data_IF_506299939577
#
_entry.id   IF_506299939577
#
_cell.length_a   1.000
_cell.length_b   1.000
_cell.length_c   1.000
_cell.angle_alpha   90.00
_cell.angle_beta   90.00
_cell.angle_gamma   90.00
#
_symmetry.space_group_name_H-M   'P 1'
#
loop_
_entity.id
_entity.type
_entity.pdbx_description
1 polymer ?
#
# COMPACT_ATOMS: atom_id res chain seq x y z
N UNK A 1 -5.32 37.93 -10.68
CA UNK A 1 -5.48 36.58 -9.42
C UNK A 1 -4.19 36.45 -8.95
N UNK A 2 -3.88 36.43 -7.54
CA UNK A 2 -2.18 35.95 -7.09
C UNK A 2 -2.01 34.42 -7.01
N UNK A 3 -0.82 34.51 -8.21
CA UNK A 3 -0.06 33.51 -8.54
C UNK A 3 -0.05 32.54 -7.50
N UNK A 4 0.04 32.89 -6.35
CA UNK A 4 0.09 32.13 -5.16
C UNK A 4 -1.03 31.03 -5.19
N UNK A 5 -2.19 31.27 -5.42
CA UNK A 5 -3.41 30.42 -5.05
C UNK A 5 -3.23 28.80 -6.01
N UNK A 6 -2.35 28.64 -6.40
CA UNK A 6 -1.65 27.65 -7.58
C UNK A 6 -0.71 27.23 -7.04
N UNK A 7 0.24 27.40 -6.38
CA UNK A 7 1.67 26.37 -6.22
C UNK A 7 1.38 25.78 -5.28
N UNK A 8 2.48 24.69 -5.81
CA UNK A 8 2.00 23.37 -5.21
C UNK A 8 2.43 22.98 -3.69
N UNK A 9 2.96 24.47 -3.04
CA UNK A 9 2.44 24.19 -1.32
C UNK A 9 0.99 25.18 -1.53
N UNK A 10 0.70 25.63 -1.87
CA UNK A 10 -0.67 26.62 -1.50
C UNK A 10 -1.77 25.13 -1.70
N UNK A 11 -1.61 23.87 -2.72
CA UNK A 11 -2.45 22.86 -3.10
C UNK A 11 -2.11 21.58 -2.27
N UNK A 12 -0.81 21.41 -1.59
CA UNK A 12 -0.81 20.84 -0.60
C UNK A 12 -1.54 20.96 0.39
N UNK A 13 -1.53 22.24 1.19
CA UNK A 13 -2.42 22.66 1.95
C UNK A 13 -3.69 22.32 2.08
N UNK A 14 -4.24 22.47 0.95
CA UNK A 14 -5.60 22.16 0.70
C UNK A 14 -6.32 21.04 1.31
N UNK A 15 -4.88 20.10 -0.21
CA UNK A 15 -5.21 18.40 0.03
C UNK A 15 -5.03 18.05 1.23
N UNK A 16 -4.44 18.69 2.58
CA UNK A 16 -3.88 18.03 3.13
C UNK A 16 -4.72 18.11 4.77
N UNK A 17 -5.44 19.28 4.26
CA UNK A 17 -6.50 20.13 5.03
C UNK A 17 -8.27 18.72 4.59
N UNK A 18 -8.38 18.41 3.31
CA UNK A 18 -9.44 17.66 2.63
C UNK A 18 -9.17 16.12 3.03
N UNK A 19 -8.02 15.82 3.82
CA UNK A 19 -7.16 14.51 3.61
C UNK A 19 -8.05 14.16 5.10
N UNK A 20 -7.24 15.12 6.20
CA UNK A 20 -7.83 15.33 7.63
C UNK A 20 -9.43 14.93 7.75
N UNK A 21 -9.97 15.51 6.97
CA UNK A 21 -11.65 15.13 7.17
C UNK A 21 -11.65 14.17 6.40
N UNK A 22 -10.98 13.04 5.98
CA UNK A 22 -11.39 11.31 5.42
C UNK A 22 -11.28 11.57 3.95
N UNK A 23 -10.67 12.53 2.95
CA UNK A 23 -10.94 12.27 2.01
C UNK A 23 -9.37 11.24 1.76
N UNK A 24 -9.40 10.54 0.39
CA UNK A 24 -8.17 9.26 0.26
C UNK A 24 -6.83 10.47 -0.47
N UNK A 25 -5.77 10.30 0.42
CA UNK A 25 -4.76 11.00 -0.29
C UNK A 25 -4.29 10.99 -2.01
N UNK A 26 -4.58 9.86 -2.53
CA UNK A 26 -4.12 9.21 -4.08
C UNK A 26 -5.11 9.90 -4.77
N UNK A 27 -6.00 9.76 -4.21
CA UNK A 27 -7.60 10.64 -5.26
C UNK A 27 -7.80 12.02 -5.21
N UNK A 28 -7.28 12.97 -4.19
CA UNK A 28 -6.93 14.25 -3.82
C UNK A 28 -5.86 14.68 -4.55
N UNK A 29 -4.64 14.04 -4.35
CA UNK A 29 -3.65 14.15 -5.62
C UNK A 29 -3.53 14.20 -6.90
N UNK A 30 -4.47 12.88 -7.72
CA UNK A 30 -4.75 12.97 -8.72
C UNK A 30 -5.63 14.02 -9.35
N UNK A 31 -6.83 14.24 -8.73
CA UNK A 31 -7.77 15.88 -9.02
C UNK A 31 -6.80 16.83 -9.05
N UNK A 32 -5.99 17.05 -8.20
CA UNK A 32 -4.81 18.28 -8.09
C UNK A 32 -4.18 18.70 -9.31
N UNK A 33 -3.74 17.42 -9.50
CA UNK A 33 -2.53 17.10 -11.01
C UNK A 33 -3.58 17.37 -12.42
N UNK A 34 -4.50 16.68 -12.18
CA UNK A 34 -5.17 16.71 -13.48
C UNK A 34 -6.41 18.05 -13.65
N UNK A 35 -6.22 18.91 -12.52
CA UNK A 35 -7.30 20.25 -12.68
C UNK A 35 -5.99 21.56 -12.84
N UNK A 36 -5.18 21.31 -12.42
CA UNK A 36 -3.70 22.19 -12.42
C UNK A 36 -2.60 21.87 -13.77
N UNK A 37 -2.55 22.89 -14.16
CA UNK A 37 -1.22 22.30 -15.05
C UNK A 37 0.09 22.92 -14.66
N UNK A 38 0.93 21.54 -13.93
CA UNK A 38 2.02 21.50 -13.60
C UNK A 38 2.86 21.05 -14.18
N UNK A 39 4.91 21.30 -14.21
CA UNK A 39 5.38 20.68 -14.46
C UNK A 39 5.85 19.63 -13.68
N UNK A 40 7.11 18.76 -14.18
CA UNK A 40 6.89 17.29 -13.64
C UNK A 40 7.86 17.95 -11.97
N UNK A 41 8.44 18.79 -11.38
CA UNK A 41 8.99 19.44 -10.47
C UNK A 41 7.96 20.00 -9.44
N UNK A 42 6.95 20.69 -10.13
CA UNK A 42 5.85 20.61 -9.04
C UNK A 42 5.09 19.97 -8.54
N UNK A 43 4.91 19.05 -9.77
CA UNK A 43 4.24 17.82 -9.03
C UNK A 43 4.78 16.68 -8.60
N UNK A 44 5.81 16.71 -8.20
CA UNK A 44 6.98 15.89 -7.42
C UNK A 44 7.02 16.72 -5.78
N UNK A 45 7.11 17.97 -5.99
CA UNK A 45 7.40 18.65 -4.74
C UNK A 45 5.49 18.58 -4.18
N UNK A 46 4.62 18.87 -4.80
CA UNK A 46 2.88 18.43 -4.19
C UNK A 46 2.95 17.33 -3.62
N UNK A 47 3.21 16.27 -4.51
CA UNK A 47 3.45 14.96 -4.16
C UNK A 47 3.81 14.51 -2.67
N UNK A 48 5.38 14.92 -2.77
CA UNK A 48 6.22 15.04 -1.82
C UNK A 48 5.90 15.56 -0.49
N UNK A 49 5.51 16.93 -0.47
CA UNK A 49 4.64 17.50 0.79
C UNK A 49 3.28 17.06 1.09
N UNK A 50 2.50 16.35 -0.07
CA UNK A 50 1.03 15.95 1.34
C UNK A 50 1.67 14.31 1.54
N UNK A 51 2.41 13.13 0.91
CA UNK A 51 2.41 12.28 1.85
C UNK A 51 3.86 12.38 2.83
N UNK A 52 4.89 13.47 2.03
CA UNK A 52 5.64 13.51 3.67
C UNK A 52 4.91 13.95 4.95
N UNK A 53 3.89 14.88 4.89
CA UNK A 53 3.10 15.53 5.86
C UNK A 53 2.31 14.76 6.91
N UNK A 54 1.78 14.05 5.62
CA UNK A 54 1.07 12.45 6.84
C UNK A 54 1.87 10.96 7.04
N UNK A 55 2.60 10.72 6.51
CA UNK A 55 4.13 10.20 6.72
C UNK A 55 4.47 10.11 8.49
N UNK A 56 4.91 11.68 8.47
CA UNK A 56 5.71 11.96 9.75
C UNK A 56 4.33 13.01 10.70
N UNK A 57 3.61 12.92 10.71
CA UNK A 57 2.44 13.41 10.84
C UNK A 57 2.51 14.01 12.56
N UNK A 58 3.23 12.59 13.54
CA UNK A 58 2.64 12.98 15.01
C UNK A 58 4.35 13.21 15.00
N UNK A 59 5.58 13.21 14.34
CA UNK A 59 6.57 13.80 14.57
C UNK A 59 6.69 15.75 14.42
N UNK A 60 5.63 15.89 13.42
CA UNK A 60 5.79 17.13 13.26
C UNK A 60 4.65 17.77 14.13
N UNK A 61 3.59 17.30 14.63
CA UNK A 61 2.75 18.07 16.06
C UNK A 61 3.65 17.91 16.82
N UNK A 62 4.32 17.24 17.21
CA UNK A 62 5.79 17.12 18.39
C UNK A 62 6.04 18.42 18.41
N UNK A 63 6.79 18.92 17.42
CA UNK A 63 7.57 19.42 17.14
C UNK A 63 7.23 21.39 17.02
N UNK A 64 5.49 20.92 16.32
CA UNK A 64 4.67 21.80 16.40
C UNK A 64 4.21 22.74 17.49
N UNK A 65 3.63 21.78 18.90
CA UNK A 65 3.03 21.83 19.69
C UNK A 65 3.58 22.80 20.90
N UNK A 66 4.46 22.92 21.19
CA UNK A 66 5.55 24.30 22.33
C UNK A 66 5.45 25.09 21.41
N UNK A 67 5.52 25.56 20.13
CA UNK A 67 5.14 26.92 19.64
C UNK A 67 3.95 27.56 19.81
N UNK A 68 2.47 26.40 20.19
CA UNK A 68 1.39 27.15 19.82
C UNK A 68 0.71 27.05 21.15
N UNK A 69 0.35 28.32 21.82
CA UNK A 69 -0.21 28.39 22.94
C UNK A 69 -1.93 27.16 22.67
N UNK A 70 -2.30 27.52 22.11
CA UNK A 70 -3.44 26.55 21.56
C UNK A 70 -4.11 26.00 20.70
N UNK A 71 -3.27 24.96 20.59
CA UNK A 71 -3.61 23.72 19.68
C UNK A 71 -4.77 24.11 18.96
N UNK A 72 -5.84 23.62 19.65
CA UNK A 72 -7.45 23.38 19.49
C UNK A 72 -8.00 24.58 18.19
N UNK A 73 -7.62 25.80 18.78
CA UNK A 73 -7.99 27.46 18.47
C UNK A 73 -7.25 27.46 17.34
N UNK A 74 -6.74 26.96 16.47
CA UNK A 74 -6.02 26.93 15.31
C UNK A 74 -6.65 26.59 14.02
N UNK A 75 -6.99 27.41 13.05
CA UNK A 75 -7.62 27.07 12.01
C UNK A 75 -7.12 26.19 11.41
N UNK A 76 -8.09 25.07 10.98
CA UNK A 76 -7.15 23.35 10.77
C UNK A 76 -6.34 23.67 9.64
N UNK A 77 -7.00 24.17 8.14
CA UNK A 77 -5.31 24.71 7.41
C UNK A 77 -4.31 25.74 7.57
N UNK A 78 -4.09 26.71 8.49
CA UNK A 78 -3.32 27.05 9.05
C UNK A 78 -2.50 26.21 9.78
N UNK A 79 -2.87 25.22 10.72
CA UNK A 79 -2.17 23.90 11.44
C UNK A 79 -1.58 23.47 10.09
N UNK A 80 -2.24 22.73 9.05
CA UNK A 80 -1.79 22.18 8.02
C UNK A 80 -0.14 22.82 7.50
N UNK A 81 -0.57 23.94 7.11
CA UNK A 81 0.65 24.82 6.34
C UNK A 81 1.74 24.83 7.61
N UNK A 82 1.33 24.93 8.83
CA UNK A 82 2.79 24.79 9.56
C UNK A 82 3.39 23.54 9.37
N UNK A 83 2.83 22.77 9.48
CA UNK A 83 3.17 21.04 9.21
C UNK A 83 3.96 21.13 8.03
N UNK A 84 3.50 21.45 7.40
CA UNK A 84 4.08 21.68 5.52
C UNK A 84 5.37 22.62 5.61
N UNK A 85 5.38 23.58 6.30
CA UNK A 85 6.67 24.35 6.57
C UNK A 85 7.78 23.91 7.66
N UNK A 86 7.41 22.59 8.34
CA UNK A 86 7.97 21.57 9.37
C UNK A 86 8.80 20.93 8.54
N UNK A 87 7.55 19.82 7.66
CA UNK A 87 8.06 18.79 6.68
C UNK A 87 8.82 19.53 5.97
N UNK A 88 9.00 20.67 5.32
CA UNK A 88 10.21 20.82 3.69
C UNK A 88 11.28 21.46 4.88
N UNK A 89 11.29 22.17 5.80
CA UNK A 89 12.32 22.32 6.83
C UNK A 89 13.63 21.15 7.10
N UNK A 90 13.12 20.45 7.10
CA UNK A 90 13.50 19.07 8.28
C UNK A 90 13.82 17.88 7.20
N UNK A 91 13.19 17.73 5.94
CA UNK A 91 12.43 16.28 5.55
C UNK A 91 13.43 16.77 3.77
N UNK A 92 13.28 18.42 3.29
CA UNK A 92 13.62 18.34 1.73
C UNK A 92 14.74 19.89 1.85
N UNK A 93 16.16 18.77 1.79
CA UNK A 93 17.68 19.13 2.05
C UNK A 93 17.52 20.03 1.08
N UNK A 94 16.90 19.94 -0.36
CA UNK A 94 17.11 21.01 -1.22
C UNK A 94 16.30 22.50 -1.33
N UNK A 95 15.67 22.69 -0.69
CA UNK A 95 14.78 24.10 0.18
C UNK A 95 15.62 24.81 1.10
N UNK A 96 16.13 26.07 0.77
CA UNK A 96 16.46 26.67 1.86
C UNK A 96 15.52 27.15 2.57
N UNK A 97 15.58 27.18 4.05
CA UNK A 97 14.88 27.49 4.91
C UNK A 97 13.86 28.66 4.55
N UNK A 98 14.61 29.70 4.12
CA UNK A 98 14.20 31.19 4.05
C UNK A 98 13.17 31.13 3.34
N UNK A 99 13.22 30.20 1.78
CA UNK A 99 12.45 30.14 0.72
C UNK A 99 11.28 29.17 1.69
N UNK A 100 11.20 28.69 2.26
CA UNK A 100 10.35 27.81 3.09
C UNK A 100 9.65 28.80 3.76
N UNK A 101 9.96 29.41 4.54
CA UNK A 101 9.60 30.86 5.66
C UNK A 101 8.88 31.74 4.91
N UNK A 102 9.24 32.19 3.85
CA UNK A 102 8.44 33.04 2.91
C UNK A 102 7.34 33.22 2.35
N UNK A 103 7.47 31.78 1.81
CA UNK A 103 6.28 31.05 1.01
C UNK A 103 5.12 30.86 2.09
N UNK A 104 5.34 30.17 3.19
CA UNK A 104 4.60 30.08 4.01
C UNK A 104 3.86 31.23 4.74
N UNK A 105 4.76 32.21 4.65
CA UNK A 105 3.94 33.71 4.99
C UNK A 105 2.85 33.98 3.73
N UNK A 106 3.53 34.29 2.52
CA UNK A 106 2.60 34.58 1.89
C UNK A 106 1.60 34.10 1.62
N UNK A 107 1.54 32.69 1.57
CA UNK A 107 0.08 31.68 2.01
C UNK A 107 -0.60 32.68 3.04
N UNK A 108 -0.36 32.33 4.18
CA UNK A 108 -0.73 32.86 5.22
C UNK A 108 -1.16 34.11 4.77
N UNK A 109 -0.87 35.13 4.53
CA UNK A 109 -1.02 36.55 4.01
C UNK A 109 -2.18 36.70 3.04
N UNK A 110 -1.96 35.52 1.98
CA UNK A 110 -3.16 35.55 1.04
C UNK A 110 -4.55 35.05 1.51
N UNK A 111 -4.45 33.77 1.67
CA UNK A 111 -5.56 32.86 2.77
C UNK A 111 -6.50 33.30 3.57
N UNK A 112 -5.51 33.98 4.52
CA UNK A 112 -5.95 34.78 6.40
C UNK A 112 -6.05 35.98 5.81
N UNK A 113 -6.37 36.84 7.07
CA UNK A 113 -6.06 38.07 7.66
C UNK A 113 -4.85 38.60 8.19
N UNK A 114 -4.92 39.64 8.79
CA UNK A 114 -3.43 39.82 9.44
C UNK A 114 -2.68 39.58 10.47
N UNK A 115 -4.41 39.26 11.16
CA UNK A 115 -3.52 38.35 12.64
C UNK A 115 -3.10 36.77 12.14
N UNK A 116 -3.72 36.12 11.52
CA UNK A 116 -2.87 34.73 10.84
C UNK A 116 -1.68 35.02 10.45
N UNK A 117 -1.50 35.96 10.02
CA UNK A 117 -0.17 36.41 8.97
C UNK A 117 0.93 36.04 10.04
N UNK A 118 0.63 37.51 11.13
CA UNK A 118 1.34 37.66 12.34
C UNK A 118 1.71 36.64 13.24
N UNK A 119 0.67 35.75 13.25
CA UNK A 119 0.71 33.96 14.37
C UNK A 119 1.81 33.19 13.42
N UNK A 120 1.28 32.88 12.22
CA UNK A 120 2.59 32.32 11.16
C UNK A 120 3.67 32.57 11.22
N UNK A 121 4.38 33.82 10.79
CA UNK A 121 5.56 34.54 11.30
C UNK A 121 6.06 34.68 12.80
N UNK A 122 5.73 34.48 13.84
CA UNK A 122 5.55 34.76 15.18
C UNK A 122 5.93 33.13 15.53
N UNK A 123 5.98 32.22 14.72
CA UNK A 123 5.68 30.59 15.04
C UNK A 123 6.84 30.28 14.54
N UNK A 124 6.98 30.48 13.10
CA UNK A 124 8.15 30.38 12.24
C UNK A 124 9.41 30.95 12.70
N UNK A 125 9.45 32.02 13.30
CA UNK A 125 10.56 32.94 14.23
C UNK A 125 10.85 31.99 15.07
N UNK A 126 10.04 31.80 16.25
CA UNK A 126 9.98 31.29 17.56
C UNK A 126 10.97 29.67 17.02
N UNK A 127 10.38 29.32 16.33
CA UNK A 127 11.14 27.79 16.45
C UNK A 127 12.36 27.86 15.65
N UNK A 128 12.44 28.62 14.70
CA UNK A 128 14.20 29.24 14.08
C UNK A 128 15.18 29.50 15.70
N UNK A 129 14.28 30.51 16.34
CA UNK A 129 15.71 30.60 17.17
C UNK A 129 15.46 29.85 18.62
N UNK A 130 14.39 29.09 18.87
CA UNK A 130 14.77 28.46 19.81
C UNK A 130 15.49 26.84 19.50
N UNK A 131 15.16 26.39 18.65
CA UNK A 131 15.12 24.82 17.91
C UNK A 131 13.83 24.17 18.34
N UNK A 132 13.99 23.00 17.12
CA UNK A 132 13.16 22.06 17.51
C UNK A 132 12.96 20.96 18.92
N UNK A 133 11.98 20.64 20.06
CA UNK A 133 12.18 19.91 21.06
C UNK A 133 12.99 18.48 20.73
N UNK A 134 13.74 17.97 21.34
CA UNK A 134 14.61 16.49 21.05
C UNK A 134 13.52 15.34 21.36
N UNK A 135 13.60 14.37 20.62
CA UNK A 135 12.47 13.47 21.38
C UNK A 135 13.32 12.53 22.93
N UNK A 136 14.92 12.94 23.34
CA UNK A 136 15.14 12.47 24.56
C UNK A 136 14.67 13.10 25.58
N UNK A 137 13.47 14.19 25.22
CA UNK A 137 13.08 14.85 25.75
C UNK A 137 11.72 14.03 26.99
N UNK A 138 11.21 12.94 26.13
CA UNK A 138 10.12 11.98 25.82
C UNK A 138 10.28 11.01 26.88
N UNK A 139 9.91 11.10 27.95
CA UNK A 139 10.26 9.75 29.18
C UNK A 139 9.68 8.63 28.95
N UNK A 140 8.45 8.48 28.41
CA UNK A 140 7.74 7.27 27.90
C UNK A 140 8.63 6.31 26.06
N UNK A 141 8.82 5.53 26.95
CA UNK A 141 9.72 4.69 25.16
C UNK A 141 8.60 4.64 24.36
N UNK A 142 7.19 3.94 24.74
CA UNK A 142 6.21 3.67 23.45
C UNK A 142 5.83 5.46 22.77
N UNK A 143 6.13 6.46 23.68
CA UNK A 143 5.25 7.58 23.14
C UNK A 143 6.74 8.65 22.40
N UNK A 144 8.34 8.16 22.74
CA UNK A 144 9.55 8.20 21.90
C UNK A 144 9.22 7.86 20.82
N UNK A 145 9.24 6.23 20.64
CA UNK A 145 8.93 5.52 19.41
C UNK A 145 7.98 6.38 18.78
N UNK A 146 6.69 6.58 19.27
CA UNK A 146 5.74 7.21 18.10
C UNK A 146 5.96 7.98 17.75
N UNK A 147 6.37 9.06 18.39
CA UNK A 147 6.85 10.25 18.04
C UNK A 147 8.03 10.38 16.64
N UNK A 148 8.92 9.56 17.29
CA UNK A 148 10.19 9.22 16.50
C UNK A 148 9.88 8.75 15.13
N UNK A 149 8.76 7.83 14.71
CA UNK A 149 8.89 7.10 14.10
C UNK A 149 7.26 7.50 13.13
N UNK A 150 6.62 8.30 13.69
CA UNK A 150 5.18 8.37 13.37
C UNK A 150 4.53 7.57 13.41
N UNK A 151 4.82 6.73 14.36
CA UNK A 151 3.48 5.66 14.46
C UNK A 151 2.17 5.22 15.67
N UNK A 152 1.49 5.35 15.78
CA UNK A 152 0.65 4.83 17.01
C UNK A 152 1.10 3.85 17.63
N UNK A 153 0.46 4.61 19.00
CA UNK A 153 1.48 3.78 20.36
C UNK A 153 0.74 2.17 20.31
N UNK A 154 -0.18 2.25 19.98
CA UNK A 154 -1.25 0.81 19.84
C UNK A 154 -0.45 -0.24 18.93
N UNK A 155 -0.13 0.27 17.80
CA UNK A 155 0.83 -0.38 16.84
C UNK A 155 2.00 -1.12 17.11
N UNK A 156 2.54 0.03 17.89
CA UNK A 156 4.14 -0.62 18.24
C UNK A 156 3.94 -1.27 19.14
N UNK A 157 3.09 -1.35 20.60
CA UNK A 157 2.94 -2.08 21.41
C UNK A 157 2.40 -3.48 20.85
N UNK A 158 1.84 -3.65 19.67
CA UNK A 158 1.40 -4.86 18.95
C UNK A 158 2.27 -5.83 18.45
N UNK A 159 3.15 -4.88 17.82
CA UNK A 159 4.52 -4.87 16.90
C UNK A 159 5.15 -5.60 17.70
N UNK A 160 5.71 -5.07 18.95
CA UNK A 160 6.38 -5.61 19.79
C UNK A 160 6.02 -6.87 20.45
N UNK A 161 4.79 -7.23 20.77
CA UNK A 161 4.36 -8.08 21.37
C UNK A 161 4.69 -9.34 20.70
N UNK A 162 4.13 -8.97 19.34
CA UNK A 162 4.20 -10.18 18.03
C UNK A 162 5.20 -10.87 17.81
N UNK A 163 6.55 -9.41 17.44
CA UNK A 163 7.70 -9.85 17.11
C UNK A 163 8.48 -9.79 17.58
N UNK A 164 8.77 -9.37 19.29
CA UNK A 164 9.81 -8.74 19.67
C UNK A 164 10.38 -7.16 19.54
N UNK A 165 11.27 -6.88 20.31
CA UNK A 165 11.81 -5.08 20.51
C UNK A 165 12.20 -4.93 18.76
N UNK A 166 12.80 -5.87 18.68
CA UNK A 166 14.64 -5.75 17.82
C UNK A 166 13.59 -5.94 16.27
N UNK A 167 12.44 -6.39 15.81
CA UNK A 167 11.87 -6.80 14.78
C UNK A 167 11.22 -5.66 14.51
N UNK A 168 10.25 -5.59 15.34
CA UNK A 168 9.37 -4.13 15.74
C UNK A 168 10.41 -2.53 15.37
N UNK A 169 11.25 -2.66 15.58
CA UNK A 169 11.92 -1.28 15.40
C UNK A 169 12.33 -1.12 14.16
N UNK A 170 13.48 -2.36 13.51
CA UNK A 170 13.73 -2.15 12.23
C UNK A 170 11.92 -2.14 11.29
N UNK A 171 10.62 -2.87 11.53
CA UNK A 171 10.01 -2.43 10.77
C UNK A 171 9.47 -1.26 10.99
N UNK A 172 9.61 -0.37 11.96
CA UNK A 172 9.13 1.19 11.93
C UNK A 172 10.00 2.19 11.50
N UNK A 173 11.59 1.84 11.60
CA UNK A 173 12.51 2.35 10.58
C UNK A 173 12.42 2.29 9.21
N UNK A 174 11.56 1.19 8.29
CA UNK A 174 11.72 1.20 6.70
C UNK A 174 10.57 1.56 6.36
N UNK A 175 9.54 1.93 7.56
CA UNK A 175 8.26 2.26 6.70
C UNK A 175 8.27 3.88 6.31
N UNK A 176 9.36 4.41 7.68
CA UNK A 176 9.58 5.56 6.47
C UNK A 176 10.64 6.34 5.48
N UNK A 177 11.37 4.82 4.71
CA UNK A 177 11.70 5.13 3.61
C UNK A 177 10.55 5.21 2.43
N UNK A 178 11.09 6.05 1.17
CA UNK A 178 10.53 5.78 0.07
C UNK A 178 10.49 4.31 -0.52
N UNK A 179 9.40 4.46 -1.01
CA UNK A 179 8.21 3.11 -1.48
C UNK A 179 8.90 2.73 -2.84
N UNK A 180 9.42 1.36 -3.06
CA UNK A 180 10.26 1.17 -4.08
C UNK A 180 8.77 0.94 -5.49
N UNK A 181 9.41 1.60 -6.44
CA UNK A 181 8.46 1.49 -7.78
C UNK A 181 8.47 -0.17 -8.40
N UNK A 182 8.05 -1.10 -7.90
CA UNK A 182 7.96 -2.28 -8.58
C UNK A 182 6.82 -2.46 -9.44
N UNK A 183 7.79 -3.47 -10.68
CA UNK A 183 6.46 -3.83 -11.99
C UNK A 183 6.56 -5.73 -11.82
N UNK A 184 5.48 -6.05 -12.35
CA UNK A 184 5.60 -7.30 -12.83
C UNK A 184 4.90 -7.65 -14.21
N UNK A 185 6.56 -7.90 -14.75
CA UNK A 185 6.17 -8.29 -16.35
C UNK A 185 5.14 -9.01 -16.73
N UNK A 186 4.71 -8.92 -18.07
CA UNK A 186 3.61 -9.70 -18.42
C UNK A 186 3.93 -10.36 -18.91
N UNK A 187 4.30 -12.20 -18.71
CA UNK A 187 4.86 -13.43 -19.49
C UNK A 187 3.81 -13.67 -20.47
N UNK A 188 2.91 -13.28 -20.86
CA UNK A 188 2.52 -13.13 -22.04
C UNK A 188 2.50 -12.63 -23.63
N UNK A 189 3.47 -11.43 -23.24
CA UNK A 189 3.39 -11.17 -24.15
C UNK A 189 5.12 -10.73 -23.97
N UNK A 190 5.82 -10.69 -23.02
CA UNK A 190 7.07 -10.29 -22.79
C UNK A 190 8.16 -10.82 -22.18
N UNK A 191 9.48 -10.81 -22.82
CA UNK A 191 10.34 -11.21 -21.33
C UNK A 191 10.59 -10.08 -20.48
N UNK A 192 11.44 -10.69 -19.34
CA UNK A 192 12.12 -9.99 -18.74
C UNK A 192 12.91 -8.61 -18.80
N UNK A 193 14.09 -9.41 -19.70
CA UNK A 193 14.99 -8.93 -20.86
C UNK A 193 14.44 -7.67 -21.36
N UNK A 194 13.11 -8.33 -21.94
CA UNK A 194 12.57 -6.66 -23.56
C UNK A 194 11.98 -6.27 -22.32
N UNK A 195 11.07 -6.16 -21.39
CA UNK A 195 10.83 -5.29 -21.27
C UNK A 195 11.90 -3.95 -20.15
N UNK A 196 13.11 -4.59 -19.71
CA UNK A 196 13.99 -4.04 -19.12
C UNK A 196 14.66 -2.95 -20.16
N UNK A 197 15.32 -3.66 -21.48
CA UNK A 197 15.45 -3.14 -22.44
C UNK A 197 14.72 -1.70 -22.83
N UNK A 198 13.50 -1.75 -23.33
CA UNK A 198 12.44 -0.89 -23.21
C UNK A 198 12.68 0.23 -22.47
N UNK A 199 12.61 0.03 -21.38
CA UNK A 199 12.17 0.99 -20.06
C UNK A 199 13.53 1.57 -19.71
N UNK A 200 14.56 0.75 -20.17
CA UNK A 200 15.99 1.84 -20.48
C UNK A 200 16.39 3.05 -21.48
N UNK A 201 16.01 2.24 -22.58
CA UNK A 201 15.37 3.17 -23.83
C UNK A 201 15.14 4.30 -23.25
N UNK A 202 13.83 4.20 -22.96
CA UNK A 202 12.91 5.29 -22.45
C UNK A 202 13.31 6.21 -21.31
N UNK A 203 14.98 6.04 -20.61
CA UNK A 203 15.28 6.84 -19.90
C UNK A 203 14.97 6.44 -18.52
N UNK A 204 14.48 5.24 -18.40
CA UNK A 204 14.54 4.59 -16.75
C UNK A 204 15.48 4.13 -15.88
N UNK A 205 16.04 3.63 -15.27
CA UNK A 205 16.77 2.95 -14.43
C UNK A 205 16.14 1.89 -13.68
N UNK A 206 16.68 0.37 -14.19
CA UNK A 206 15.85 -0.55 -14.49
C UNK A 206 16.99 -1.41 -13.57
N UNK A 207 16.26 -2.61 -12.13
CA UNK A 207 17.09 -3.38 -11.65
C UNK A 207 15.82 -4.22 -11.64
N UNK A 208 16.45 -6.05 -11.29
CA UNK A 208 15.51 -7.02 -11.52
C UNK A 208 14.79 -7.24 -9.63
N UNK A 209 13.79 -7.62 -9.59
CA UNK A 209 13.69 -7.97 -8.56
C UNK A 209 14.46 -8.97 -7.55
N UNK A 210 14.76 -9.08 -6.32
CA UNK A 210 15.30 -9.95 -5.43
C UNK A 210 14.94 -10.88 -5.11
N UNK A 211 13.15 -10.97 -5.02
CA UNK A 211 12.54 -11.89 -4.90
C UNK A 211 11.33 -12.68 -5.94
N UNK A 212 11.41 -11.52 -6.85
CA UNK A 212 9.93 -12.62 -7.69
C UNK A 212 10.63 -12.28 -9.46
N UNK A 213 10.79 -13.39 -9.67
CA UNK A 213 11.54 -13.73 -11.03
C UNK A 213 10.92 -12.39 -12.01
N UNK A 214 9.94 -12.41 -12.06
CA UNK A 214 8.88 -11.68 -12.68
C UNK A 214 8.95 -9.86 -12.06
N UNK A 215 9.59 -9.79 -11.63
CA UNK A 215 9.74 -8.76 -10.68
C UNK A 215 10.32 -7.58 -11.31
N UNK A 216 10.41 -6.47 -11.87
CA UNK A 216 11.68 -4.99 -12.11
C UNK A 216 11.36 -4.37 -10.90
N UNK A 217 12.77 -3.20 -10.65
CA UNK A 217 12.45 -2.38 -9.70
C UNK A 217 13.02 -1.05 -10.63
N UNK A 218 12.15 -0.21 -10.71
CA UNK A 218 12.55 1.20 -11.36
C UNK A 218 12.68 2.43 -10.10
N UNK A 219 13.86 2.93 -10.76
CA UNK A 219 14.52 3.84 -8.91
C UNK A 219 14.26 4.99 -9.69
N UNK A 220 14.31 5.33 -11.07
CA UNK A 220 14.56 6.85 -11.65
C UNK A 220 13.20 6.70 -13.07
N UNK A 221 12.39 7.86 -13.19
CA UNK A 221 11.16 8.15 -14.18
C UNK A 221 10.12 7.73 -13.30
N UNK A 222 8.99 7.45 -14.12
CA UNK A 222 7.57 6.72 -13.71
C UNK A 222 6.93 5.55 -14.99
N UNK A 223 7.38 4.44 -14.83
CA UNK A 223 7.29 3.15 -15.63
C UNK A 223 5.99 3.47 -15.94
N UNK A 224 4.88 3.77 -15.02
CA UNK A 224 3.30 4.13 -15.12
C UNK A 224 2.86 4.34 -16.47
N UNK A 225 3.88 5.73 -17.29
CA UNK A 225 3.83 7.15 -18.00
C UNK A 225 4.39 6.43 -19.27
N UNK A 226 4.52 5.13 -19.25
CA UNK A 226 5.31 4.56 -20.67
C UNK A 226 4.43 4.40 -21.75
N UNK A 227 4.93 3.85 -23.00
CA UNK A 227 3.75 3.12 -23.81
C UNK A 227 4.14 1.34 -23.82
N UNK A 228 4.81 0.79 -23.02
CA UNK A 228 4.75 -0.33 -22.47
C UNK A 228 4.41 -0.81 -21.78
N UNK A 229 4.15 0.22 -20.36
CA UNK A 229 2.64 0.10 -19.67
C UNK A 229 1.20 -0.26 -19.92
N UNK A 230 1.06 0.73 -21.22
CA UNK A 230 -0.25 1.44 -21.92
C UNK A 230 -0.11 -0.10 -22.73
N UNK A 231 0.87 -0.80 -23.16
CA UNK A 231 0.50 -2.03 -24.26
C UNK A 231 0.04 -3.45 -23.34
N UNK A 232 0.65 -3.03 -21.99
CA UNK A 232 0.78 -4.28 -21.05
C UNK A 232 1.67 -5.49 -20.95
N UNK A 233 2.85 -4.48 -21.57
CA UNK A 233 3.84 -5.47 -20.76
C UNK A 233 4.29 -5.90 -19.81
N UNK A 234 4.06 -5.07 -18.70
CA UNK A 234 4.15 -4.94 -17.65
C UNK A 234 2.90 -4.25 -16.52
N UNK A 235 2.65 -4.48 -15.32
CA UNK A 235 1.89 -3.89 -14.78
C UNK A 235 2.54 -3.90 -13.22
N UNK A 236 2.54 -2.19 -12.66
CA UNK A 236 2.63 -2.15 -11.11
C UNK A 236 1.66 -2.98 -10.22
N UNK A 237 3.25 -3.52 -9.57
CA UNK A 237 2.96 -4.69 -8.97
C UNK A 237 3.92 -4.60 -7.55
N UNK A 238 3.31 -4.42 -6.60
CA UNK A 238 4.78 -4.86 -5.29
C UNK A 238 5.17 -6.42 -5.73
N UNK A 239 6.41 -6.03 -5.03
CA UNK A 239 7.43 -7.31 -5.12
C UNK A 239 6.45 -8.41 -4.33
N UNK A 240 6.20 -8.25 -3.33
CA UNK A 240 5.82 -9.10 -2.21
C UNK A 240 4.28 -9.91 -2.35
N UNK A 241 3.73 -9.31 -3.29
CA UNK A 241 2.43 -9.50 -4.08
C UNK A 241 2.31 -10.23 -5.32
N UNK A 242 3.39 -10.39 -5.93
CA UNK A 242 3.61 -10.80 -7.30
C UNK A 242 3.87 -12.40 -6.37
N UNK A 243 4.55 -12.96 -5.41
CA UNK A 243 4.60 -14.03 -5.37
C UNK A 243 3.07 -14.84 -4.56
N UNK A 244 1.88 -14.40 -4.41
CA UNK A 244 0.42 -14.98 -4.36
C UNK A 244 0.70 -16.00 -5.21
N UNK A 245 0.56 -16.02 -6.31
CA UNK A 245 0.23 -16.42 -7.35
C UNK A 245 1.07 -17.77 -7.98
N UNK A 246 2.58 -17.57 -7.82
CA UNK A 246 3.27 -19.00 -7.98
C UNK A 246 2.81 -19.44 -6.59
N UNK A 247 2.12 -19.56 -5.43
CA UNK A 247 1.65 -20.72 -4.50
C UNK A 247 0.62 -21.07 -4.49
N UNK A 248 -0.06 -20.91 -5.62
CA UNK A 248 -1.30 -21.56 -6.26
C UNK A 248 -0.58 -23.10 -7.00
N UNK A 249 0.36 -22.59 -7.49
CA UNK A 249 0.79 -24.17 -7.83
C UNK A 249 0.26 -24.33 -9.23
N UNK A 250 -0.24 -23.58 -10.43
CA UNK A 250 -1.08 -23.75 -11.20
C UNK A 250 -0.90 -24.33 -12.39
N UNK A 251 -1.74 -25.12 -13.08
CA UNK A 251 -1.64 -25.92 -14.43
C UNK A 251 -2.10 -25.28 -15.47
N UNK A 252 -2.12 -25.37 -16.60
CA UNK A 252 -1.82 -24.25 -17.75
C UNK A 252 -4.03 -24.76 -18.03
N UNK A 253 -4.58 -25.85 -17.70
CA UNK A 253 -6.22 -26.19 -17.60
C UNK A 253 -6.95 -26.05 -16.39
N UNK A 254 -6.36 -25.19 -15.37
CA UNK A 254 -7.11 -25.30 -14.32
C UNK A 254 -8.10 -24.39 -14.29
N UNK A 255 -9.11 -24.46 -14.00
CA UNK A 255 -9.97 -23.73 -12.86
C UNK A 255 -10.49 -22.61 -11.78
N UNK A 256 -9.64 -21.39 -11.84
CA UNK A 256 -9.33 -21.09 -11.14
C UNK A 256 -10.60 -20.13 -10.45
N UNK A 257 -10.82 -20.01 -8.85
CA UNK A 257 -11.51 -18.98 -8.51
C UNK A 257 -10.48 -17.68 -7.64
N UNK A 258 -10.73 -16.43 -7.96
CA UNK A 258 -9.91 -15.46 -7.27
C UNK A 258 -11.60 -14.62 -6.58
N UNK A 259 -11.62 -14.83 -5.18
CA UNK A 259 -12.58 -14.45 -4.14
C UNK A 259 -12.73 -13.16 -3.87
N UNK A 260 -11.65 -12.30 -3.91
CA UNK A 260 -11.87 -11.23 -4.06
C UNK A 260 -10.92 -10.12 -4.92
N UNK A 261 -10.98 -10.20 -6.33
CA UNK A 261 -10.24 -10.30 -7.65
C UNK A 261 -9.63 -8.65 -7.20
N UNK A 262 -10.60 -7.78 -7.35
CA UNK A 262 -10.63 -5.76 -7.62
C UNK A 262 -8.64 -5.45 -6.98
N UNK A 263 -8.50 -4.88 -7.46
CA UNK A 263 -8.41 -4.46 -9.31
C UNK A 263 -8.50 -5.28 -10.94
N UNK A 264 -7.71 -6.25 -9.70
CA UNK A 264 -7.29 -7.27 -10.84
C UNK A 264 -5.93 -7.82 -11.23
N UNK A 265 -5.07 -6.83 -10.35
CA UNK A 265 -3.40 -7.62 -10.73
C UNK A 265 -3.28 -9.17 -10.41
N UNK A 266 -3.91 -9.61 -9.37
CA UNK A 266 -3.64 -10.97 -9.45
C UNK A 266 -4.11 -11.69 -10.35
N UNK A 267 -5.57 -11.84 -10.72
CA UNK A 267 -6.24 -12.16 -11.30
C UNK A 267 -5.78 -11.95 -12.71
N UNK A 268 -4.80 -11.44 -13.34
CA UNK A 268 -4.26 -11.02 -14.62
C UNK A 268 -2.67 -11.94 -14.56
N UNK A 269 -2.51 -12.22 -13.29
CA UNK A 269 -1.07 -12.65 -13.16
C UNK A 269 -1.49 -14.31 -13.16
N UNK A 270 -2.94 -14.62 -12.65
CA UNK A 270 -3.51 -16.23 -12.72
C UNK A 270 -3.48 -16.29 -14.48
N UNK A 271 -4.14 -15.61 -14.76
CA UNK A 271 -4.42 -15.66 -16.26
C UNK A 271 -3.22 -15.83 -16.90
N UNK A 272 -2.32 -15.08 -17.08
CA UNK A 272 -1.64 -15.12 -18.11
C UNK A 272 -0.53 -16.52 -17.76
N UNK A 273 -1.11 -17.62 -16.66
CA UNK A 273 -0.02 -18.78 -16.65
C UNK A 273 -1.46 -19.73 -16.50
N UNK A 274 -2.34 -19.34 -17.36
CA UNK A 274 -3.62 -20.35 -18.22
C UNK A 274 -3.76 -20.66 -19.07
N UNK A 275 -3.98 -21.38 -19.89
CA UNK A 275 -4.49 -21.47 -21.60
C UNK A 275 -5.68 -22.06 -21.84
N UNK A 276 -6.43 -21.17 -22.40
CA UNK A 276 -7.72 -20.98 -22.98
C UNK A 276 -7.99 -22.55 -24.05
N UNK A 277 -7.02 -22.39 -24.54
CA UNK A 277 -7.21 -23.86 -25.74
C UNK A 277 -7.05 -25.14 -24.75
N UNK A 278 -7.14 -25.54 -23.70
CA UNK A 278 -6.70 -26.21 -23.08
C UNK A 278 -7.59 -26.30 -21.45
N UNK A 279 -8.74 -24.99 -21.63
CA UNK A 279 -9.96 -25.07 -20.87
C UNK A 279 -9.57 -24.24 -20.07
N UNK A 280 -8.31 -23.71 -19.69
CA UNK A 280 -7.49 -22.95 -18.38
C UNK A 280 -8.95 -21.28 -18.45
N UNK A 281 -9.23 -21.21 -16.66
CA UNK A 281 -9.91 -19.67 -16.81
C UNK A 281 -9.56 -19.69 -15.16
N UNK A 282 -9.74 -18.26 -15.23
CA UNK A 282 -10.20 -17.67 -13.65
C UNK A 282 -11.73 -16.77 -14.02
N UNK A 283 -12.35 -17.60 -12.87
CA UNK A 283 -13.03 -16.53 -12.42
C UNK A 283 -12.92 -15.64 -10.92
N UNK A 284 -13.25 -14.16 -11.29
CA UNK A 284 -13.03 -13.26 -10.69
C UNK A 284 -13.80 -12.36 -9.53
N UNK A 285 -14.23 -12.25 -8.49
CA UNK A 285 -15.13 -12.15 -7.96
C UNK A 285 -14.81 -10.56 -7.31
N UNK A 286 -16.18 -9.71 -7.09
CA UNK A 286 -16.07 -8.42 -6.42
C UNK A 286 -17.54 -7.99 -5.88
N UNK A 287 -17.50 -7.25 -4.56
CA UNK A 287 -18.57 -7.48 -4.59
C UNK A 287 -19.40 -5.76 -4.89
N UNK A 288 -18.61 -4.96 -5.87
CA UNK A 288 -18.43 -3.78 -6.48
C UNK A 288 -18.73 -3.76 -8.03
N UNK A 289 -19.74 -3.39 -8.51
CA UNK A 289 -19.91 -3.58 -10.02
C UNK A 289 -18.92 -2.73 -10.74
N UNK A 290 -18.67 -1.31 -10.15
CA UNK A 290 -17.61 -1.15 -10.83
C UNK A 290 -15.96 -1.36 -10.37
N UNK A 291 -15.83 -2.45 -9.28
CA UNK A 291 -14.56 -2.79 -9.37
C UNK A 291 -14.48 -4.34 -10.61
N UNK A 292 -15.54 -4.74 -10.78
CA UNK A 292 -15.41 -5.98 -11.49
C UNK A 292 -15.44 -5.19 -13.10
N UNK A 293 -16.09 -4.16 -13.11
CA UNK A 293 -15.27 -3.64 -14.83
C UNK A 293 -14.10 -3.17 -14.60
N UNK A 294 -12.83 -2.86 -13.76
CA UNK A 294 -11.97 -2.32 -13.62
C UNK A 294 -11.07 -3.17 -13.80
N UNK A 295 -11.52 -4.94 -13.04
CA UNK A 295 -10.77 -6.16 -13.55
C UNK A 295 -10.94 -6.41 -14.69
N UNK A 296 -11.80 -6.16 -15.70
CA UNK A 296 -12.01 -6.78 -17.17
C UNK A 296 -11.21 -5.54 -18.01
N UNK A 297 -11.03 -4.61 -17.39
CA UNK A 297 -9.80 -3.41 -18.33
C UNK A 297 -8.53 -3.78 -17.88
N UNK A 298 -8.50 -4.25 -17.14
CA UNK A 298 -6.94 -4.28 -16.67
C UNK A 298 -6.53 -6.15 -17.50
N UNK A 299 -7.44 -7.12 -17.31
CA UNK A 299 -7.18 -8.29 -18.42
C UNK A 299 -7.50 -7.67 -19.71
N UNK A 300 -8.21 -6.70 -20.36
CA UNK A 300 -8.37 -6.79 -21.71
C UNK A 300 -6.50 -5.63 -22.01
N UNK A 301 -6.14 -4.60 -21.04
CA UNK A 301 -5.10 -4.23 -21.54
C UNK A 301 -3.76 -5.09 -20.91
N UNK A 302 -3.94 -6.26 -20.18
CA UNK A 302 -2.55 -7.31 -19.97
C UNK A 302 -2.85 -8.42 -21.07
N UNK A 303 -4.21 -8.33 -22.19
CA UNK A 303 -3.90 -9.08 -23.29
C UNK A 303 -4.71 -10.75 -22.42
N UNK A 304 -4.96 -10.81 -21.26
CA UNK A 304 -5.51 -12.01 -20.81
C UNK A 304 -7.24 -11.89 -20.61
N UNK A 305 -7.54 -11.18 -21.51
CA UNK A 305 -9.46 -10.86 -21.18
C UNK A 305 -9.86 -12.33 -21.30
N UNK A 306 -9.73 -13.53 -22.53
CA UNK A 306 -10.38 -14.20 -23.11
C UNK A 306 -10.31 -15.69 -21.96
N UNK A 307 -9.79 -15.18 -20.72
CA UNK A 307 -9.13 -16.59 -19.99
C UNK A 307 -10.06 -16.02 -18.44
N UNK A 308 -10.73 -14.71 -18.56
CA UNK A 308 -11.23 -13.99 -17.21
C UNK A 308 -12.67 -13.88 -17.11
N UNK A 309 -13.36 -14.55 -16.49
CA UNK A 309 -14.80 -14.21 -15.81
C UNK A 309 -14.80 -13.48 -14.59
N UNK A 310 -15.07 -12.15 -14.79
CA UNK A 310 -15.47 -11.33 -13.71
C UNK A 310 -16.75 -11.08 -13.77
N UNK A 311 -16.96 -11.28 -12.27
CA UNK A 311 -18.83 -11.63 -11.88
C UNK A 311 -18.54 -10.78 -10.61
N UNK A 312 -20.21 -9.65 -10.48
CA UNK A 312 -19.93 -9.07 -9.10
C UNK A 312 -20.72 -10.34 -8.15
N UNK A 313 -20.52 -10.74 -7.14
CA UNK A 313 -20.51 -11.72 -6.08
C UNK A 313 -20.01 -11.20 -5.12
N UNK A 314 -20.77 -11.39 -3.84
CA UNK A 314 -19.83 -11.50 -2.85
C UNK A 314 -19.18 -13.03 -2.63
N UNK A 315 -18.12 -13.13 -2.06
CA UNK A 315 -18.05 -14.79 -2.09
C UNK A 315 -17.90 -15.60 -0.79
N UNK A 316 -18.47 -14.80 -0.16
CA UNK A 316 -19.14 -15.26 1.13
C UNK A 316 -20.58 -16.30 0.99
N UNK A 317 -21.04 -15.66 -0.27
CA UNK A 317 -22.49 -16.30 -1.63
C UNK A 317 -22.17 -17.16 -2.43
N UNK A 318 -21.05 -18.00 -2.47
CA UNK A 318 -20.43 -18.36 -3.99
C UNK A 318 -20.77 -19.36 -3.91
N UNK A 319 -21.80 -20.30 -3.72
CA UNK A 319 -22.77 -21.31 -3.28
C UNK A 319 -24.04 -21.22 -3.96
N UNK A 320 -24.25 -19.74 -4.11
CA UNK A 320 -25.42 -19.31 -5.06
C UNK A 320 -25.42 -20.02 -6.56
N UNK A 321 -23.85 -19.56 -7.07
CA UNK A 321 -23.65 -19.47 -8.40
C UNK A 321 -22.36 -20.84 -8.66
N UNK A 322 -21.90 -21.49 -7.98
CA UNK A 322 -21.12 -22.39 -8.00
C UNK A 322 -21.25 -23.25 -7.00
N UNK A 323 -21.11 -24.83 -7.86
CA UNK A 323 -21.74 -26.20 -7.09
C UNK A 323 -19.89 -26.72 -6.18
N UNK A 324 -20.24 -27.12 -5.01
CA UNK A 324 -19.19 -28.15 -4.94
C UNK A 324 -17.95 -28.54 -5.41
N UNK A 325 -17.18 -28.86 -5.68
CA UNK A 325 -15.87 -28.95 -6.03
C UNK A 325 -15.66 -28.46 -7.84
N UNK A 326 -16.28 -27.45 -8.01
CA UNK A 326 -15.71 -26.37 -9.47
C UNK A 326 -14.60 -25.90 -9.69
N UNK A 327 -13.67 -25.82 -8.87
CA UNK A 327 -12.68 -25.07 -9.13
C UNK A 327 -11.57 -26.04 -8.51
N UNK A 328 -10.47 -26.08 -9.20
CA UNK A 328 -8.75 -26.65 -9.40
C UNK A 328 -8.09 -26.02 -7.95
N UNK A 329 -8.04 -24.78 -7.91
CA UNK A 329 -7.27 -23.62 -7.48
C UNK A 329 -8.34 -22.43 -6.92
N UNK A 330 -7.92 -22.03 -5.75
CA UNK A 330 -9.14 -20.82 -4.95
C UNK A 330 -7.78 -20.00 -4.48
N UNK A 331 -7.53 -18.53 -5.12
CA UNK A 331 -6.99 -17.74 -4.58
C UNK A 331 -8.20 -16.67 -3.34
N UNK A 332 -7.91 -16.50 -2.18
CA UNK A 332 -8.35 -15.54 -1.10
C UNK A 332 -7.22 -14.42 -0.84
N UNK A 333 -7.39 -13.45 -1.83
CA UNK A 333 -6.48 -12.25 -1.31
C UNK A 333 -7.53 -11.39 -0.96
N UNK A 334 -7.71 -11.88 0.84
CA UNK A 334 -8.62 -11.67 2.02
C UNK A 334 -8.49 -9.93 1.83
N UNK A 335 -9.80 -8.78 2.12
CA UNK A 335 -10.20 -7.34 2.27
C UNK A 335 -9.25 -7.56 3.93
N UNK A 336 -8.42 -6.60 3.84
CA UNK A 336 -7.75 -7.07 5.23
C UNK A 336 -7.43 -5.14 5.56
N UNK A 337 -6.83 -5.04 6.85
CA UNK A 337 -6.54 -3.63 7.30
C UNK A 337 -5.20 -2.97 6.40
N UNK A 338 -4.58 -3.38 5.53
CA UNK A 338 -3.56 -3.11 4.63
C UNK A 338 -2.63 -2.21 5.46
N UNK A 339 -2.32 -2.47 6.71
CA UNK A 339 -0.66 -2.61 7.34
C UNK A 339 0.17 -2.48 6.77
N UNK A 340 -0.05 -3.32 6.23
CA UNK A 340 1.50 -3.89 5.56
C UNK A 340 1.55 -2.64 4.22
N UNK A 341 0.55 -2.02 3.62
CA UNK A 341 1.27 -0.63 2.48
C UNK A 341 1.12 0.93 3.01
N UNK A 342 1.82 0.83 4.82
CA UNK A 342 1.90 1.91 5.02
C UNK A 342 2.89 2.87 4.51
N UNK A 343 4.12 2.18 3.59
CA UNK A 343 4.77 3.14 3.20
C UNK A 343 4.07 3.71 2.05
N UNK A 344 3.14 3.05 1.25
CA UNK A 344 2.74 3.65 0.13
C UNK A 344 1.55 4.79 0.21
N UNK A 345 0.69 4.15 1.32
CA UNK A 345 -0.53 5.00 2.21
C UNK A 345 0.08 5.63 3.54
N UNK A 346 0.29 6.27 3.59
CA UNK A 346 0.79 6.50 4.77
C UNK A 346 -0.24 7.10 5.69
N UNK A 347 -1.45 7.06 5.75
CA UNK A 347 -2.97 7.25 6.08
C UNK A 347 -3.18 5.82 6.83
N UNK A 348 -2.71 5.14 6.22
CA UNK A 348 -3.48 3.85 7.04
C UNK A 348 -3.44 3.55 8.16
N UNK A 349 -1.98 4.23 8.92
CA UNK A 349 -1.13 4.38 10.25
C UNK A 349 -2.57 5.32 11.16
N UNK A 350 -2.66 5.97 11.01
CA UNK A 350 -4.02 6.53 11.78
C UNK A 350 -5.18 6.15 11.72
N UNK A 351 -5.84 6.16 10.60
CA UNK A 351 -7.24 5.44 10.38
C UNK A 351 -7.48 3.90 11.08
N UNK A 352 -6.54 2.94 11.22
CA UNK A 352 -6.44 1.83 11.59
C UNK A 352 -6.45 1.61 13.20
N UNK A 353 -7.21 0.82 13.92
CA UNK A 353 -6.70 0.77 15.02
C UNK A 353 -7.15 -1.13 15.08
N UNK A 354 -6.73 -1.55 16.09
CA UNK A 354 -6.77 -3.23 16.73
C UNK A 354 -7.86 -3.75 16.08
N UNK A 355 -9.31 -3.20 16.64
CA UNK A 355 -10.50 -3.56 16.99
C UNK A 355 -10.51 -3.97 15.10
N UNK A 356 -10.51 -2.87 14.37
CA UNK A 356 -10.76 -3.18 12.39
C UNK A 356 -9.76 -4.39 12.10
N UNK A 357 -9.04 -4.84 12.77
CA UNK A 357 -8.35 -6.22 12.28
C UNK A 357 -8.93 -7.17 12.82
N UNK A 358 -9.72 -7.06 13.84
CA UNK A 358 -10.18 -8.39 14.34
C UNK A 358 -11.60 -8.36 13.65
N UNK A 359 -12.33 -7.87 13.59
CA UNK A 359 -13.01 -7.22 12.78
C UNK A 359 -13.34 -8.18 11.35
N UNK A 360 -12.18 -7.68 10.19
CA UNK A 360 -11.60 -8.12 9.06
C UNK A 360 -11.39 -9.65 9.85
N UNK A 361 -10.91 -10.18 10.52
CA UNK A 361 -10.80 -11.35 11.03
C UNK A 361 -11.48 -12.26 10.83
N UNK A 362 -13.02 -11.75 11.13
CA UNK A 362 -14.15 -12.86 11.36
C UNK A 362 -14.47 -12.46 9.34
N UNK A 363 -14.83 -11.51 8.77
CA UNK A 363 -14.83 -11.35 7.56
C UNK A 363 -13.67 -12.07 6.39
N UNK A 364 -12.86 -12.51 6.72
CA UNK A 364 -11.50 -13.24 6.13
C UNK A 364 -11.83 -14.52 6.30
N UNK A 365 -12.39 -15.08 8.03
CA UNK A 365 -12.77 -16.52 8.64
C UNK A 365 -14.23 -16.94 7.30
N UNK A 366 -14.98 -15.83 7.32
CA UNK A 366 -16.50 -16.34 6.76
C UNK A 366 -16.09 -16.28 5.43
N UNK A 367 -15.37 -15.67 3.97
CA UNK A 367 -14.91 -16.32 2.83
C UNK A 367 -14.48 -17.19 2.51
N UNK A 368 -13.14 -17.70 3.73
CA UNK A 368 -12.69 -18.42 3.44
C UNK A 368 -13.58 -19.93 3.66
N UNK A 369 -14.15 -20.35 4.78
CA UNK A 369 -15.32 -21.33 5.10
C UNK A 369 -16.44 -20.85 3.81
N UNK A 370 -16.68 -20.17 3.15
CA UNK A 370 -17.94 -20.12 2.31
C UNK A 370 -16.85 -21.00 0.91
N UNK A 371 -16.03 -20.41 0.65
CA UNK A 371 -15.01 -21.29 -0.57
C UNK A 371 -14.67 -22.26 -0.61
N UNK A 372 -14.13 -22.66 0.63
CA UNK A 372 -13.52 -23.72 0.64
C UNK A 372 -14.72 -25.32 0.10
N UNK A 373 -15.51 -25.36 0.91
CA UNK A 373 -16.35 -26.14 -0.42
C UNK A 373 -16.48 -26.44 -1.48
N UNK A 374 -16.31 -25.07 -2.25
CA UNK A 374 -16.22 -25.43 -4.15
C UNK A 374 -14.78 -25.58 -4.75
N UNK A 375 -13.46 -25.77 -3.83
CA UNK A 375 -12.42 -26.17 -3.79
C UNK A 375 -12.37 -27.95 -4.06
N UNK A 376 -11.91 -28.41 -5.36
CA UNK A 376 -11.93 -30.15 -5.54
C UNK A 376 -11.02 -30.57 -4.41
N UNK A 377 -11.16 -31.43 -4.62
CA UNK A 377 -10.38 -32.68 -3.62
C UNK A 377 -8.73 -32.52 -4.51
N UNK A 378 -7.75 -32.54 -3.34
CA UNK A 378 -6.13 -32.28 -3.47
C UNK A 378 -6.22 -31.08 -4.31
N UNK A 379 -7.37 -30.24 -4.49
CA UNK A 379 -6.68 -28.99 -4.97
C UNK A 379 -6.04 -27.63 -3.97
N UNK A 380 -5.43 -26.58 -4.31
CA UNK A 380 -4.94 -25.98 -3.77
C UNK A 380 -5.86 -24.36 -3.47
N UNK A 381 -6.22 -24.47 -2.26
CA UNK A 381 -6.50 -22.84 -1.73
C UNK A 381 -5.27 -21.92 -1.13
N UNK A 382 -5.50 -20.93 -1.87
CA UNK A 382 -3.68 -19.52 -1.03
C UNK A 382 -4.58 -18.70 -0.86
N UNK A 383 -4.48 -18.58 0.43
CA UNK A 383 -5.16 -17.21 1.85
C UNK A 383 -3.53 -16.31 1.44
N UNK A 384 -4.15 -14.88 1.19
CA UNK A 384 -3.22 -13.75 1.33
C UNK A 384 -3.53 -12.69 2.03
N UNK A 385 -3.01 -11.95 2.60
CA UNK A 385 -3.15 -10.33 2.75
C UNK A 385 -2.18 -9.38 2.74
N UNK A 386 -2.40 -8.23 2.66
CA UNK A 386 -1.55 -6.99 2.64
C UNK A 386 -1.45 -6.51 3.97
N UNK A 387 -1.05 -6.98 4.86
CA UNK A 387 -1.32 -6.51 6.67
C UNK A 387 0.17 -7.12 7.10
N UNK A 388 0.61 -7.15 8.67
CA UNK A 388 1.48 -7.55 9.17
C UNK A 388 1.00 -7.69 10.19
N UNK A 389 -0.08 -8.01 11.04
CA UNK A 389 -0.66 -8.23 12.03
C UNK A 389 -0.91 -9.79 12.24
N UNK A 390 -0.48 -10.42 12.81
CA UNK A 390 -0.87 -12.07 13.36
C UNK A 390 -2.66 -12.35 13.17
N UNK A 391 -3.19 -11.55 13.77
CA UNK A 391 -4.78 -11.48 13.74
C UNK A 391 -5.51 -11.60 12.26
N UNK A 392 -5.45 -11.07 11.24
CA UNK A 392 -5.43 -11.47 10.02
C UNK A 392 -4.70 -12.34 9.15
N UNK A 393 -3.57 -13.09 9.92
CA UNK A 393 -2.70 -13.89 8.75
C UNK A 393 -2.79 -15.03 9.59
N UNK A 394 -1.68 -15.20 10.42
CA UNK A 394 -2.01 -16.66 11.44
C UNK A 394 -2.76 -17.19 11.94
N UNK A 395 -3.76 -16.13 13.27
CA UNK A 395 -4.54 -16.55 13.90
C UNK A 395 -5.98 -17.32 12.72
N UNK A 396 -6.38 -16.61 11.47
CA UNK A 396 -6.87 -16.72 10.52
C UNK A 396 -6.36 -18.12 9.84
N UNK A 397 -5.52 -18.83 9.65
CA UNK A 397 -4.84 -19.80 9.64
C UNK A 397 -5.64 -20.83 10.15
N UNK A 398 -5.15 -20.81 11.27
CA UNK A 398 -5.44 -21.55 12.94
C UNK A 398 -6.54 -21.83 12.90
N UNK A 399 -7.21 -20.91 12.75
CA UNK A 399 -8.78 -21.33 13.55
C UNK A 399 -9.86 -21.73 12.02
N UNK A 400 -9.29 -21.27 11.08
CA UNK A 400 -9.63 -22.18 9.73
C UNK A 400 -9.74 -23.74 9.75
N UNK A 401 -8.01 -24.07 9.89
CA UNK A 401 -7.73 -25.35 9.99
C UNK A 401 -8.64 -25.88 11.34
N UNK A 402 -8.44 -25.54 12.28
CA UNK A 402 -9.55 -25.76 13.93
C UNK A 402 -10.97 -26.54 12.99
N UNK A 403 -11.57 -25.65 11.67
CA UNK A 403 -12.86 -25.94 11.89
C UNK A 403 -12.60 -26.68 10.52
N UNK A 404 -11.49 -26.77 9.60
CA UNK A 404 -11.89 -27.60 8.44
C UNK A 404 -10.55 -28.29 8.38
N UNK A 405 -11.40 -29.78 8.80
CA UNK A 405 -9.74 -30.64 9.18
C UNK A 405 -9.76 -31.55 8.03
N UNK A 406 -10.31 -31.31 6.89
CA UNK A 406 -10.44 -31.89 5.54
C UNK A 406 -9.51 -30.79 4.75
N UNK A 407 -8.57 -29.67 5.33
CA UNK A 407 -7.78 -28.97 4.97
C UNK A 407 -6.55 -29.44 5.90
N UNK A 408 -5.39 -28.91 4.80
CA UNK A 408 -3.83 -29.29 5.89
C UNK A 408 -2.92 -28.22 5.19
N UNK A 409 -1.84 -27.37 6.07
CA UNK A 409 -1.16 -26.18 5.91
C UNK A 409 -0.08 -26.92 5.20
N UNK A 410 0.15 -26.82 3.85
CA UNK A 410 1.39 -26.95 3.02
C UNK A 410 2.84 -25.64 3.36
N UNK A 411 3.62 -26.00 3.02
CA UNK A 411 4.61 -25.38 3.04
C UNK A 411 4.56 -24.23 1.57
N UNK A 412 4.62 -22.74 2.05
CA UNK A 412 4.01 -22.00 0.66
C UNK A 412 5.33 -21.61 0.01
N UNK A 413 5.43 -22.33 -1.15
CA UNK A 413 6.11 -22.72 -2.21
C UNK A 413 7.13 -20.88 -2.52
N UNK A 414 7.92 -20.55 -2.94
CA UNK A 414 8.95 -19.67 -3.39
C UNK A 414 9.62 -20.13 -4.53
N UNK A 415 9.38 -18.67 -5.47
CA UNK A 415 10.40 -19.25 -6.72
C UNK A 415 12.06 -19.16 -6.60
N UNK A 416 12.56 -18.46 -5.61
CA UNK A 416 13.49 -17.89 -5.09
C UNK A 416 13.75 -18.22 -3.61
N UNK A 417 15.20 -18.04 -3.14
CA UNK A 417 15.30 -18.56 -2.03
C UNK A 417 14.67 -17.79 -1.19
N UNK A 418 14.34 -17.16 -0.43
CA UNK A 418 13.32 -16.02 0.27
C UNK A 418 13.23 -17.07 1.58
N UNK A 419 13.80 -16.31 3.07
CA UNK A 419 14.26 -16.29 4.50
C UNK A 419 14.03 -18.11 4.68
N UNK A 420 15.50 -18.44 4.01
CA UNK A 420 15.88 -20.15 3.76
C UNK A 420 16.17 -20.55 5.09
N UNK A 421 16.00 -19.57 5.89
CA UNK A 421 16.14 -20.03 7.71
C UNK A 421 14.59 -20.28 8.34
N UNK A 422 13.58 -20.09 7.14
CA UNK A 422 12.01 -20.34 7.38
C UNK A 422 11.99 -21.73 7.86
N UNK A 423 11.32 -21.80 9.39
CA UNK A 423 10.78 -22.78 10.00
C UNK A 423 9.38 -23.04 9.91
N UNK A 424 8.48 -21.98 9.62
CA UNK A 424 7.30 -21.93 9.62
C UNK A 424 6.17 -22.48 8.03
N UNK A 425 5.68 -23.08 7.80
CA UNK A 425 4.97 -23.50 6.43
C UNK A 425 4.31 -21.90 5.80
N UNK A 426 3.91 -20.97 6.81
CA UNK A 426 3.52 -19.80 5.98
C UNK A 426 4.78 -18.92 5.57
N UNK A 427 4.36 -17.77 4.79
CA UNK A 427 5.66 -16.69 4.46
C UNK A 427 4.62 -15.42 5.09
N UNK A 428 5.63 -14.91 5.42
CA UNK A 428 5.31 -13.65 5.85
C UNK A 428 6.50 -12.68 5.53
N UNK A 429 6.19 -11.48 4.71
CA UNK A 429 7.05 -10.43 4.49
C UNK A 429 6.81 -9.15 5.12
N UNK A 430 8.13 -9.13 6.02
CA UNK A 430 7.57 -7.33 6.92
C UNK A 430 8.46 -6.52 5.99
N UNK A 431 7.88 -5.03 6.17
CA UNK A 431 8.65 -4.06 5.25
C UNK A 431 10.22 -4.04 5.65
N UNK A 432 10.82 -4.48 6.68
CA UNK A 432 12.41 -4.16 6.43
C UNK A 432 13.15 -5.88 6.01
N UNK A 433 12.36 -6.78 5.46
CA UNK A 433 12.98 -7.97 5.02
C UNK A 433 13.54 -7.47 3.54
N UNK A 434 12.83 -6.99 2.41
CA UNK A 434 13.35 -6.95 1.19
C UNK A 434 12.88 -5.38 0.85
N UNK A 435 12.63 -4.19 2.11
CA UNK A 435 12.14 -2.97 1.25
C UNK A 435 10.59 -2.95 0.40
N UNK A 436 9.96 -4.20 0.80
CA UNK A 436 8.87 -4.46 -0.09
C UNK A 436 7.47 -3.86 0.50
N UNK A 437 6.27 -3.89 0.46
CA UNK A 437 5.01 -3.96 1.25
C UNK A 437 5.57 -5.37 2.16
N UNK A 438 4.37 -5.00 3.00
CA UNK A 438 4.20 -6.51 3.99
C UNK A 438 3.27 -7.27 3.82
N UNK A 439 3.47 -8.48 3.95
CA UNK A 439 2.49 -9.28 2.99
C UNK A 439 2.69 -11.20 3.78
N UNK A 440 1.23 -11.37 3.60
CA UNK A 440 1.29 -12.71 4.27
C UNK A 440 0.85 -13.86 3.50
N UNK A 441 1.09 -14.97 3.23
CA UNK A 441 0.62 -16.24 2.00
C UNK A 441 0.65 -17.35 2.85
N UNK A 442 -0.72 -18.25 2.99
CA UNK A 442 -0.57 -19.30 3.25
C UNK A 442 -1.13 -20.76 2.49
N UNK A 443 -0.58 -21.47 1.89
CA UNK A 443 -1.15 -22.39 1.26
C UNK A 443 -1.88 -23.76 1.96
N UNK A 444 -3.11 -23.87 1.44
CA UNK A 444 -4.49 -25.17 2.56
C UNK A 444 -4.44 -25.95 0.78
N UNK A 445 -4.09 -27.44 1.53
CA UNK A 445 -4.57 -28.12 0.77
C UNK A 445 -5.38 -28.77 1.26
N UNK A 446 -6.71 -29.10 0.16
CA UNK A 446 -7.90 -30.21 0.66
C UNK A 446 -7.63 -31.47 0.46
N UNK A 447 -7.76 -31.66 1.30
CA UNK A 447 -7.54 -33.99 1.18
C UNK A 447 -8.23 -34.71 0.17
#
# INVERSE_FOLDING_TARGET
MSTVGNTPRWLAVAALAKIKNGAYSNLQLNQLINDHQMDRCDINLLTNMVYGVIQHRLTLEYWLTPFVRHPHQIDPWVRELLLSALYQWQYLDKIPQRAVFNETIEIAKVKGHPGIRRFVTGVLHQMDRSGLPSFDAIKDPDERLSVTYSMPIWLIQELRRQLGAEKMERILSSLNQPAKQALRVNPALSTVEDVTTVLINDGLTITPSEISPLGLIATDGQAINTEAMRYGMFTVQDESAQLVVPALNLQPSDRVLDACAAPGGKTTQIAASLDAEQGGTVVALDIHANKVKLIGQNAARMHVADRVEATELDARKVETQFNAESFDRILVDAPCSGLGLMRRKPEIRYEKQLQDSLNLQRIQLAILTAVAPTLKKGGIMTYSTCTILQQENQDVITKFLADHPDFELQTTPTERDLKTDRTEKTLSIYPDDYLSDGFFIACLRKK
#
